data_IF_581463471179
#
_entry.id   IF_581463471179
#
_cell.length_a   1.000
_cell.length_b   1.000
_cell.length_c   1.000
_cell.angle_alpha   90.00
_cell.angle_beta   90.00
_cell.angle_gamma   90.00
#
_symmetry.space_group_name_H-M   'P 1'
#
loop_
_entity.id
_entity.type
_entity.pdbx_description
1 polymer ?
#
# COMPACT_ATOMS: atom_id res chain seq x y z
N UNK A 1 -15.87 -11.62 7.19
CA UNK A 1 -14.28 -10.86 6.60
C UNK A 1 -13.47 -11.95 7.06
N UNK A 2 -13.14 -12.62 5.00
CA UNK A 2 -11.91 -13.93 5.32
C UNK A 2 -10.78 -13.17 5.32
N UNK A 3 -9.82 -13.60 6.39
CA UNK A 3 -8.23 -13.30 6.49
C UNK A 3 -7.85 -14.17 4.85
N UNK A 4 -7.44 -13.19 4.28
CA UNK A 4 -6.53 -13.29 3.36
C UNK A 4 -5.00 -13.01 3.47
N UNK A 5 -4.09 -13.62 2.56
CA UNK A 5 -2.51 -13.62 2.29
C UNK A 5 -2.28 -13.27 1.18
N UNK A 6 -1.24 -12.33 0.70
CA UNK A 6 -0.67 -11.94 -0.31
C UNK A 6 -1.12 -12.95 -1.11
N UNK A 7 -0.98 -12.88 -2.51
CA UNK A 7 -0.45 -13.63 -3.55
C UNK A 7 1.28 -13.73 -4.44
N UNK A 8 1.71 -12.99 -3.14
CA UNK A 8 3.49 -12.92 -3.70
C UNK A 8 3.55 -13.44 -4.78
N UNK A 9 3.32 -12.41 -5.66
CA UNK A 9 4.01 -11.82 -7.41
C UNK A 9 5.38 -11.84 -7.19
N UNK A 10 5.94 -12.45 -8.28
CA UNK A 10 7.23 -12.53 -8.22
C UNK A 10 8.41 -11.31 -7.72
N UNK A 11 8.96 -11.29 -7.83
CA UNK A 11 10.19 -9.92 -8.21
C UNK A 11 10.54 -9.67 -9.63
N UNK A 12 10.63 -8.38 -9.42
CA UNK A 12 10.94 -8.49 -10.71
C UNK A 12 9.79 -8.04 -11.98
N UNK A 13 8.62 -8.47 -11.43
CA UNK A 13 7.21 -7.89 -12.14
C UNK A 13 7.33 -6.70 -12.08
N UNK A 14 7.11 -5.63 -13.51
CA UNK A 14 7.17 -4.66 -13.76
C UNK A 14 6.04 -3.70 -13.05
N UNK A 15 6.09 -2.72 -12.66
CA UNK A 15 4.58 -1.78 -12.19
C UNK A 15 3.61 -2.09 -12.96
N UNK A 16 2.11 -2.27 -13.34
CA UNK A 16 1.19 -1.42 -13.97
C UNK A 16 0.90 -0.44 -13.91
N UNK A 17 0.77 0.15 -15.12
CA UNK A 17 0.09 1.52 -15.27
C UNK A 17 -0.90 1.64 -14.69
N UNK A 18 -1.39 2.72 -14.64
CA UNK A 18 -2.65 3.54 -13.39
C UNK A 18 -3.25 4.88 -13.86
N UNK A 19 -4.18 5.14 -13.75
CA UNK A 19 -4.71 6.39 -13.40
C UNK A 19 -5.94 6.54 -12.67
N UNK A 20 -5.63 7.26 -11.29
CA UNK A 20 -6.60 7.39 -10.64
C UNK A 20 -7.00 8.69 -9.96
N UNK A 21 -8.23 8.82 -9.07
CA UNK A 21 -8.67 10.18 -8.73
C UNK A 21 -7.88 9.98 -6.77
N UNK A 22 -7.02 10.90 -6.85
CA UNK A 22 -6.80 11.06 -5.21
C UNK A 22 -7.65 11.39 -4.28
N UNK A 23 -7.70 11.14 -3.37
CA UNK A 23 -8.48 11.92 -1.80
C UNK A 23 -7.88 13.19 -1.51
N UNK A 24 -7.05 13.97 -2.59
CA UNK A 24 -6.49 15.54 -2.75
C UNK A 24 -7.46 16.12 -3.28
N UNK A 25 -8.18 15.64 -4.50
CA UNK A 25 -9.28 15.42 -5.91
C UNK A 25 -8.19 15.90 -6.64
N UNK A 26 -7.23 15.53 -6.72
CA UNK A 26 -5.63 15.14 -8.02
C UNK A 26 -6.04 13.92 -8.42
N UNK A 27 -5.50 13.88 -9.84
CA UNK A 27 -5.34 12.40 -10.29
C UNK A 27 -3.91 12.08 -10.42
N UNK A 28 -3.64 11.08 -10.01
CA UNK A 28 -2.40 10.55 -10.23
C UNK A 28 -2.11 9.24 -11.19
N UNK A 29 -1.25 8.94 -11.72
CA UNK A 29 -0.75 7.82 -12.31
C UNK A 29 0.85 7.83 -12.21
N UNK A 30 1.17 6.43 -12.55
CA UNK A 30 2.32 5.95 -12.12
C UNK A 30 3.46 6.45 -12.53
N UNK A 31 3.32 7.64 -14.08
CA UNK A 31 4.36 8.15 -14.20
C UNK A 31 4.06 9.85 -13.23
N UNK A 32 3.40 10.09 -12.36
CA UNK A 32 3.16 11.07 -11.70
C UNK A 32 4.20 10.77 -10.38
N UNK A 33 4.98 9.59 -10.16
CA UNK A 33 6.28 9.43 -9.10
C UNK A 33 7.08 9.30 -10.29
N UNK A 34 7.52 9.41 -10.98
CA UNK A 34 9.05 9.41 -12.02
C UNK A 34 10.35 9.78 -11.40
N UNK A 35 9.82 10.83 -10.46
CA UNK A 35 11.01 11.43 -10.13
C UNK A 35 11.60 10.50 -8.55
N UNK A 36 10.74 9.46 -8.29
CA UNK A 36 10.89 9.04 -7.12
C UNK A 36 11.99 7.63 -7.60
N UNK A 37 12.90 7.38 -6.37
CA UNK A 37 13.78 6.28 -6.08
C UNK A 37 12.87 5.17 -6.10
N UNK A 38 12.21 5.27 -4.82
CA UNK A 38 10.99 4.06 -4.42
C UNK A 38 9.61 4.17 -4.27
N UNK A 39 8.65 3.39 -5.33
CA UNK A 39 7.76 3.70 -4.87
C UNK A 39 7.11 2.40 -3.99
N UNK A 40 6.59 2.59 -2.85
CA UNK A 40 5.87 1.75 -2.28
C UNK A 40 4.09 1.73 -2.24
N UNK A 41 3.93 0.92 -3.34
CA UNK A 41 2.18 1.07 -3.35
C UNK A 41 1.46 0.23 -2.66
N UNK A 42 0.54 0.56 -1.83
CA UNK A 42 -0.22 -0.31 -0.79
C UNK A 42 -1.94 -0.13 -1.04
N UNK A 43 -2.40 -1.31 -1.26
CA UNK A 43 -3.75 -1.54 -1.42
C UNK A 43 -4.33 -2.14 0.15
N UNK A 44 -4.75 -0.68 0.38
CA UNK A 44 -6.12 -0.39 1.77
C UNK A 44 -7.11 0.24 1.88
N UNK A 45 -7.74 0.17 2.71
CA UNK A 45 -9.30 0.65 2.62
C UNK A 45 -9.47 1.46 4.06
N UNK A 46 -10.74 2.22 4.30
CA UNK A 46 -11.10 2.72 5.67
C UNK A 46 -11.46 1.93 6.48
N UNK A 47 -12.27 0.45 5.97
CA UNK A 47 -13.02 -0.05 6.80
C UNK A 47 -12.02 -1.58 7.65
N UNK A 48 -10.87 -1.78 6.98
CA UNK A 48 -10.13 -3.07 7.34
C UNK A 48 -9.75 -3.09 8.43
N UNK A 49 -9.76 -3.67 9.67
CA UNK A 49 -9.10 -3.34 10.98
C UNK A 49 -7.46 -3.36 10.85
N UNK A 50 -7.13 -4.28 10.24
CA UNK A 50 -5.51 -4.48 9.74
C UNK A 50 -5.25 -3.29 9.30
N UNK A 51 -5.63 -2.52 8.39
CA UNK A 51 -5.39 -1.22 7.72
C UNK A 51 -5.01 -0.12 9.23
N UNK A 52 -6.19 -0.46 9.62
CA UNK A 52 -6.53 1.18 11.08
C UNK A 52 -5.44 0.41 11.99
N UNK A 53 -4.91 -0.58 12.09
CA UNK A 53 -3.92 -0.87 13.20
C UNK A 53 -2.86 -0.38 12.55
N UNK A 54 -2.35 -0.57 11.52
CA UNK A 54 -0.89 -0.42 11.14
C UNK A 54 -0.60 0.80 9.94
N UNK A 55 -1.77 1.85 10.18
CA UNK A 55 -2.34 3.34 9.29
C UNK A 55 -0.70 4.04 9.94
N UNK A 56 -1.12 4.59 11.03
CA UNK A 56 0.04 5.39 11.82
C UNK A 56 1.31 4.77 11.74
N UNK A 57 1.60 3.54 11.41
CA UNK A 57 2.72 3.18 10.96
C UNK A 57 3.33 3.97 9.80
N UNK A 58 2.17 3.55 8.61
CA UNK A 58 2.27 3.91 7.05
C UNK A 58 3.10 5.76 7.00
N UNK A 59 2.11 6.11 7.76
CA UNK A 59 2.26 7.69 8.19
C UNK A 59 3.74 8.60 8.92
N UNK A 60 3.85 7.29 9.81
CA UNK A 60 5.21 7.69 10.00
C UNK A 60 6.47 7.26 8.93
N UNK A 61 6.08 6.26 8.39
CA UNK A 61 6.97 5.54 7.64
C UNK A 61 7.81 6.33 6.53
N UNK A 62 6.52 6.85 6.05
CA UNK A 62 6.48 8.24 4.64
C UNK A 62 7.45 9.48 5.16
N UNK A 63 6.89 9.92 6.51
CA UNK A 63 8.04 11.16 7.04
C UNK A 63 8.98 10.60 7.38
N UNK A 64 9.67 9.54 7.81
CA UNK A 64 10.87 9.30 7.53
C UNK A 64 11.54 8.97 6.78
N UNK A 65 11.14 8.50 5.46
CA UNK A 65 11.63 8.35 4.25
C UNK A 65 11.60 9.35 2.95
N UNK A 66 10.52 10.31 2.57
CA UNK A 66 10.05 10.97 2.14
C UNK A 66 11.47 11.64 1.30
N UNK A 67 12.20 11.86 2.65
CA UNK A 67 13.71 12.83 1.76
C UNK A 67 14.74 11.41 1.63
N UNK A 68 14.28 10.70 1.56
CA UNK A 68 15.22 9.80 0.87
C UNK A 68 14.59 9.40 -0.69
N UNK A 69 13.84 10.09 -1.20
CA UNK A 69 13.10 9.57 -2.54
C UNK A 69 11.94 8.21 -2.17
N UNK A 70 11.81 8.13 -1.08
CA UNK A 70 10.61 6.83 -1.25
C UNK A 70 9.17 7.87 -1.14
N UNK A 71 8.16 7.08 -2.11
CA UNK A 71 6.81 7.33 -1.85
C UNK A 71 6.00 6.39 -1.55
N UNK A 72 5.35 6.63 -0.81
CA UNK A 72 3.81 5.71 -0.36
C UNK A 72 2.39 6.00 -1.27
N UNK A 73 2.04 5.12 -1.69
CA UNK A 73 0.80 5.51 -2.34
C UNK A 73 -0.04 4.26 -2.08
N UNK A 74 -1.41 4.84 -1.44
CA UNK A 74 -2.50 4.40 -0.33
C UNK A 74 -3.31 3.84 -2.07
N UNK A 75 -4.12 2.99 -2.12
CA UNK A 75 -4.91 2.25 -3.01
C UNK A 75 -5.87 1.75 -2.54
N UNK A 76 -7.31 2.29 -2.60
CA UNK A 76 -8.53 1.81 -1.86
C UNK A 76 -9.69 1.06 -3.47
N UNK A 77 -9.27 -0.12 -3.62
CA UNK A 77 -10.39 -0.95 -4.52
C UNK A 77 -11.12 -1.56 -4.21
N UNK A 78 -12.22 -1.51 -2.91
CA UNK A 78 -12.93 -1.85 -2.41
C UNK A 78 -14.15 -1.18 -3.25
N UNK A 79 -15.78 -2.00 -3.17
CA UNK A 79 -16.87 -1.99 -3.54
C UNK A 79 -17.45 -0.86 -3.17
N UNK A 80 -17.50 0.58 -3.25
CA UNK A 80 -18.08 1.41 -2.16
C UNK A 80 -19.53 1.74 -2.53
N UNK A 81 -20.05 0.36 -3.21
CA UNK A 81 -21.64 0.83 -3.49
C UNK A 81 -22.06 -0.15 -2.03
N UNK A 82 -21.36 -1.29 -1.85
CA UNK A 82 -21.78 -2.00 -0.58
C UNK A 82 -20.97 -1.79 0.66
N UNK A 83 -19.93 -1.27 0.69
CA UNK A 83 -19.04 -0.93 1.64
C UNK A 83 -18.82 0.95 1.60
N UNK A 84 -19.74 2.18 1.93
CA UNK A 84 -19.89 3.26 1.97
C UNK A 84 -18.55 3.90 2.65
N UNK A 85 -18.14 3.05 3.50
CA UNK A 85 -17.06 3.91 4.40
C UNK A 85 -15.98 3.88 3.15
N UNK A 86 -15.64 3.19 2.48
CA UNK A 86 -15.04 3.15 1.23
C UNK A 86 -15.00 4.16 0.24
N UNK A 87 -15.53 4.96 -0.07
CA UNK A 87 -16.30 6.00 -1.04
C UNK A 87 -15.00 7.06 -0.79
N UNK A 88 -14.97 7.69 -2.00
CA UNK A 88 -14.31 8.62 -2.00
C UNK A 88 -14.05 9.53 -1.31
N UNK A 89 -15.41 10.29 -1.05
CA UNK A 89 -15.57 10.58 0.39
C UNK A 89 -15.47 10.51 1.38
N UNK A 90 -15.45 9.59 1.88
CA UNK A 90 -14.88 9.03 3.26
C UNK A 90 -13.21 8.79 3.06
N UNK A 91 -12.76 8.66 2.24
CA UNK A 91 -11.48 8.73 1.99
C UNK A 91 -10.91 10.18 2.10
N UNK A 92 -11.28 11.03 1.16
CA UNK A 92 -10.90 12.59 1.62
C UNK A 92 -11.12 12.91 3.22
N UNK A 93 -12.46 12.23 3.88
CA UNK A 93 -12.49 12.71 5.54
C UNK A 93 -11.41 12.11 6.52
N UNK A 94 -11.02 10.55 5.95
CA UNK A 94 -10.11 10.24 7.07
C UNK A 94 -8.86 10.57 6.94
N UNK A 95 -8.51 10.74 5.11
CA UNK A 95 -7.07 11.53 4.81
C UNK A 95 -6.63 12.93 5.70
N UNK A 96 -8.14 13.69 6.05
CA UNK A 96 -7.47 14.80 6.70
C UNK A 96 -7.93 14.26 7.98
N UNK A 97 -8.94 13.79 8.70
CA UNK A 97 -8.88 13.56 10.42
C UNK A 97 -7.60 12.43 10.70
N UNK A 98 -6.59 11.82 9.87
CA UNK A 98 -5.51 10.47 10.51
C UNK A 98 -4.68 11.17 9.91
N UNK A 99 -4.69 12.65 9.24
CA UNK A 99 -3.11 13.02 8.34
C UNK A 99 -2.81 12.38 7.24
N UNK A 100 -3.30 11.29 6.57
CA UNK A 100 -2.47 11.21 5.98
C UNK A 100 -1.81 11.37 4.74
N UNK A 101 -0.93 11.31 4.61
CA UNK A 101 0.91 12.02 4.01
C UNK A 101 1.16 11.79 3.10
N UNK A 102 0.64 10.80 2.63
CA UNK A 102 0.51 10.57 0.92
C UNK A 102 -0.63 10.30 0.17
N UNK A 103 -0.40 10.03 -0.91
CA UNK A 103 -1.51 10.27 -2.38
C UNK A 103 -2.51 9.00 -1.45
N UNK A 104 -3.69 9.08 -1.66
CA UNK A 104 -4.44 7.94 -1.30
C UNK A 104 -5.78 7.86 -2.25
N UNK A 105 -5.63 7.13 -3.09
CA UNK A 105 -6.21 6.68 -4.66
C UNK A 105 -7.19 5.85 -4.76
N UNK A 106 -7.86 6.07 -5.49
CA UNK A 106 -9.62 5.49 -5.67
C UNK A 106 -9.68 4.50 -6.95
N UNK A 107 -9.47 3.24 -6.75
CA UNK A 107 -9.97 2.62 -7.52
C UNK A 107 -11.13 2.07 -8.08
N UNK A 108 -12.00 2.93 -8.42
CA UNK A 108 -13.44 2.50 -8.51
C UNK A 108 -13.84 1.45 -9.21
N UNK A 109 -12.72 1.21 -10.50
CA UNK A 109 -12.80 -0.15 -11.47
C UNK A 109 -12.65 -1.27 -10.84
N UNK A 110 -12.15 -1.17 -9.77
CA UNK A 110 -10.72 -2.37 -9.35
C UNK A 110 -10.25 -2.93 -10.43
N UNK A 111 -9.94 -2.49 -11.43
CA UNK A 111 -8.83 -3.07 -12.70
C UNK A 111 -7.33 -3.03 -12.11
N UNK A 112 -6.95 -1.77 -10.87
CA UNK A 112 -5.61 -1.42 -10.47
C UNK A 112 -5.15 -3.08 -9.67
N UNK A 113 -6.06 -3.06 -8.69
CA UNK A 113 -6.20 -4.04 -7.97
C UNK A 113 -5.90 -5.42 -8.71
N UNK A 114 -6.91 -6.03 -9.74
CA UNK A 114 -6.74 -7.32 -10.29
C UNK A 114 -5.93 -7.03 -11.31
N UNK A 115 -4.76 -6.15 -11.90
CA UNK A 115 -3.61 -6.32 -12.38
C UNK A 115 -2.88 -6.38 -11.81
N UNK A 116 -2.52 -5.80 -10.47
CA UNK A 116 -1.52 -6.00 -9.50
C UNK A 116 -1.50 -7.51 -9.32
N UNK A 117 -2.45 -7.96 -8.90
CA UNK A 117 -2.61 -9.75 -8.67
C UNK A 117 -3.23 -9.13 -7.41
N UNK A 118 -3.81 -7.43 -6.22
CA UNK A 118 -3.81 -8.02 -4.81
C UNK A 118 -5.65 -8.34 -4.96
N UNK A 119 -5.20 -8.99 -3.28
CA UNK A 119 -6.02 -9.73 -3.14
C UNK A 119 -6.72 -9.42 -1.14
N UNK A 120 -5.95 -8.74 -0.58
CA UNK A 120 -6.10 -8.19 1.02
C UNK A 120 -5.86 -7.01 1.00
N UNK A 121 -6.00 -6.45 2.18
CA UNK A 121 -5.92 -4.97 2.48
C UNK A 121 -5.35 -5.52 4.02
N UNK A 122 -4.14 -4.67 4.39
CA UNK A 122 -3.25 -4.29 3.53
C UNK A 122 -2.25 -4.87 2.79
N UNK A 123 -1.67 -4.83 1.38
CA UNK A 123 -1.05 -5.72 0.55
C UNK A 123 -0.18 -4.51 -0.30
N UNK A 124 1.27 -5.10 0.23
CA UNK A 124 2.22 -4.00 0.29
C UNK A 124 3.21 -4.45 -0.73
N UNK A 125 3.42 -3.53 -2.09
CA UNK A 125 4.94 -4.01 -2.92
C UNK A 125 5.54 -2.60 -3.31
N UNK A 126 6.73 -2.54 -3.11
CA UNK A 126 7.84 -1.90 -3.25
C UNK A 126 8.67 -2.15 -4.58
N UNK A 127 8.22 -0.92 -5.22
CA UNK A 127 9.07 -0.61 -6.70
C UNK A 127 10.44 0.15 -6.83
N UNK A 128 11.44 -0.32 -7.44
CA UNK A 128 12.55 -0.04 -7.37
C UNK A 128 12.21 1.34 -8.68
N UNK A 129 13.57 2.40 -8.78
CA UNK A 129 13.52 3.25 -9.83
C UNK A 129 13.15 2.64 -11.29
N UNK A 130 13.51 1.20 -11.73
CA UNK A 130 12.86 1.05 -13.40
C UNK A 130 12.02 0.12 -13.14
N UNK A 131 10.60 0.27 -11.58
CA UNK A 131 9.46 -0.12 -11.68
C UNK A 131 9.11 -1.07 -11.69
N UNK A 132 10.20 -2.01 -11.23
CA UNK A 132 10.65 -3.39 -11.09
C UNK A 132 10.21 -3.91 -9.51
N UNK A 133 9.37 -4.83 -9.08
CA UNK A 133 8.80 -5.19 -7.89
C UNK A 133 10.51 -5.67 -6.98
N UNK A 134 10.56 -5.45 -6.12
CA UNK A 134 11.78 -5.46 -5.22
C UNK A 134 11.63 -6.28 -3.85
N UNK A 135 10.35 -5.55 -3.52
CA UNK A 135 9.83 -6.28 -2.02
C UNK A 135 8.00 -5.90 -1.97
N UNK A 136 7.79 -7.24 -1.46
CA UNK A 136 6.59 -7.57 -1.28
C UNK A 136 6.09 -8.20 -0.21
N UNK A 137 5.40 -8.23 0.88
CA UNK A 137 5.51 -8.49 2.43
C UNK A 137 4.64 -7.75 3.11
N UNK A 138 4.38 -8.01 4.31
CA UNK A 138 3.74 -7.37 5.45
C UNK A 138 5.00 -5.85 5.75
N UNK A 139 4.32 -4.96 6.52
CA UNK A 139 4.94 -4.05 7.35
C UNK A 139 5.37 -4.01 8.12
N UNK A 140 5.20 -4.83 9.43
CA UNK A 140 5.82 -5.27 10.65
C UNK A 140 5.55 -7.03 11.55
N UNK A 141 6.13 -7.67 11.99
CA UNK A 141 5.64 -9.24 12.75
C UNK A 141 4.56 -9.13 13.64
N UNK A 142 3.80 -8.10 14.54
CA UNK A 142 2.78 -7.26 14.56
C UNK A 142 2.15 -6.72 14.02
N UNK A 143 0.79 -6.90 13.44
CA UNK A 143 0.12 -6.05 12.95
C UNK A 143 -0.92 -5.17 13.84
N UNK A 144 -1.19 -6.28 15.54
CA UNK A 144 -1.99 -5.68 15.69
C UNK A 144 -1.74 -4.93 17.18
N UNK A 145 -0.32 -5.29 17.85
CA UNK A 145 0.23 -4.50 18.90
C UNK A 145 1.78 -4.06 18.29
N UNK A 146 1.52 -2.92 18.50
CA UNK A 146 2.42 -2.14 17.80
C UNK A 146 3.85 -2.14 19.13
N UNK A 147 3.53 -1.89 20.03
CA UNK A 147 4.46 -2.24 21.15
C UNK A 147 5.27 -3.71 21.65
N UNK A 148 4.72 -4.68 20.72
CA UNK A 148 5.38 -5.94 20.78
C UNK A 148 6.19 -6.23 19.32
N UNK A 149 5.95 -5.22 18.27
CA UNK A 149 6.90 -5.07 16.75
C UNK A 149 8.41 -5.33 17.27
N UNK A 150 8.72 -6.40 16.74
CA UNK A 150 10.21 -6.81 17.12
C UNK A 150 11.04 -6.54 15.75
N UNK A 151 10.41 -6.66 14.51
CA UNK A 151 10.94 -6.81 12.83
C UNK A 151 9.79 -6.19 12.46
N UNK A 152 10.56 -4.65 11.73
CA UNK A 152 10.13 -3.94 10.86
C UNK A 152 10.39 -4.02 9.47
N UNK A 153 9.68 -5.22 8.88
CA UNK A 153 9.96 -5.45 7.68
C UNK A 153 9.96 -4.80 6.46
N UNK A 154 8.86 -3.86 6.50
CA UNK A 154 9.16 -3.25 5.49
C UNK A 154 10.36 -1.85 5.62
N UNK A 155 9.97 -1.69 6.86
CA UNK A 155 10.95 -0.35 6.77
C UNK A 155 12.46 -0.88 6.76
N UNK A 156 12.83 -1.93 7.40
CA UNK A 156 13.99 -2.24 6.74
C UNK A 156 14.86 -2.91 5.47
N UNK A 157 13.62 -3.33 4.71
CA UNK A 157 13.66 -3.61 3.65
C UNK A 157 14.05 -2.33 2.81
N UNK A 158 13.18 -1.13 2.74
CA UNK A 158 13.16 -0.02 3.04
C UNK A 158 15.23 0.51 2.95
N UNK A 159 15.86 0.18 4.31
CA UNK A 159 16.63 0.58 4.54
C UNK A 159 17.52 -0.30 3.68
N UNK A 160 18.03 -1.49 3.57
CA UNK A 160 18.42 -2.13 2.37
C UNK A 160 18.89 -1.59 0.96
N UNK A 161 17.53 -1.54 0.78
CA UNK A 161 17.36 -1.22 -0.67
C UNK A 161 18.24 0.49 -1.38
N UNK A 162 17.90 1.17 -0.50
CA UNK A 162 18.67 3.20 -0.03
C UNK A 162 20.01 2.51 -0.13
N UNK A 163 19.78 1.83 0.55
CA UNK A 163 21.87 1.20 1.05
C UNK A 163 22.44 0.44 0.08
N UNK A 164 21.26 -0.03 -1.29
CA UNK A 164 22.40 -0.38 -2.43
C UNK A 164 22.67 -1.99 -2.13
N UNK A 165 22.21 -2.44 -1.00
CA UNK A 165 22.26 -3.98 -0.33
C UNK A 165 20.83 -4.73 -0.80
N UNK A 166 21.18 -6.23 -1.22
CA UNK A 166 19.89 -6.95 -0.94
C UNK A 166 19.52 -7.05 0.30
N UNK A 167 18.23 -7.40 0.19
CA UNK A 167 17.19 -7.55 1.18
C UNK A 167 17.37 -9.03 1.43
N UNK A 168 18.27 -9.35 2.96
CA UNK A 168 18.52 -10.41 3.84
C UNK A 168 17.90 -10.93 3.94
N UNK A 169 16.63 -11.08 4.10
CA UNK A 169 15.60 -11.97 4.78
C UNK A 169 14.22 -12.43 4.11
N UNK A 170 14.15 -12.80 4.68
CA UNK A 170 12.26 -13.81 3.85
C UNK A 170 11.15 -12.80 4.14
N UNK A 171 11.04 -12.43 2.39
CA UNK A 171 9.92 -12.27 2.78
C UNK A 171 8.35 -12.61 2.88
N UNK A 172 8.18 -12.13 3.90
CA UNK A 172 6.32 -12.89 4.31
C UNK A 172 5.53 -12.56 3.68
N UNK A 173 4.27 -12.73 3.33
CA UNK A 173 3.39 -12.17 2.51
C UNK A 173 2.00 -11.43 3.93
N UNK A 174 2.22 -10.63 3.27
CA UNK A 174 1.11 -9.40 3.92
C UNK A 174 -0.26 -10.25 4.04
N UNK A 175 -0.83 -9.88 5.44
CA UNK A 175 -2.09 -10.32 5.92
C UNK A 175 -3.51 -9.49 6.04
N UNK A 176 -4.35 -9.81 5.80
CA UNK A 176 -5.21 -9.23 6.14
C UNK A 176 -7.15 -9.05 5.75
N UNK A 177 -8.23 -8.27 5.29
CA UNK A 177 -8.99 -8.45 5.14
C UNK A 177 -9.42 -8.74 3.14
N UNK A 178 -10.02 -9.58 2.67
CA UNK A 178 -10.42 -9.67 1.50
C UNK A 178 -10.53 -8.54 0.83
N UNK A 179 -10.29 -7.82 -0.37
CA UNK A 179 -10.91 -7.00 -1.37
C UNK A 179 -12.32 -7.62 -1.37
N UNK A 180 -13.03 -6.00 -1.23
CA UNK A 180 -14.27 -6.54 -1.31
C UNK A 180 -14.66 -6.13 -2.80
N UNK A 181 -14.89 -7.42 -3.87
CA UNK A 181 -14.99 -6.58 -5.15
C UNK A 181 -16.32 -6.55 -5.64
N UNK A 182 -16.75 -6.01 -6.61
CA UNK A 182 -18.21 -5.66 -7.13
C UNK A 182 -18.56 -6.94 -7.69
N UNK A 183 -19.84 -7.39 -7.65
CA UNK A 183 -20.30 -8.70 -8.18
C UNK A 183 -20.50 -8.52 -9.27
N UNK A 184 -20.56 -9.05 -10.53
CA UNK A 184 -20.79 -8.78 -11.57
C UNK A 184 -22.39 -8.80 -11.83
#
# INVERSE_FOLDING_TARGET
MGLMHSTMVPLGTPAVSFELSGSDSKVYSLESFADKTLLVIIFMCNHCPYVKAVLQRLIDLQKETEYRGVQLVGINSNDAQRYPDDSLENMQIITREKGINFPYLFDYSQQTARAYNAVCTPDIYVYGLERKLIYRGRIDDDWEHQEQVTQRDLKEALDYIIAGKEIPFEQIPSMGCSIKWKEN
#
